data_IF_578138389473
#
_entry.id   IF_578138389473
#
_cell.length_a   1.000
_cell.length_b   1.000
_cell.length_c   1.000
_cell.angle_alpha   90.00
_cell.angle_beta   90.00
_cell.angle_gamma   90.00
#
_symmetry.space_group_name_H-M   'P 1'
#
loop_
_entity.id
_entity.type
_entity.pdbx_description
1 polymer ?
#
# COMPACT_ATOMS: atom_id res chain seq x y z
N UNK A 1 37.49 -43.64 -13.03
CA UNK A 1 36.59 -43.07 -13.72
C UNK A 1 36.06 -42.61 -12.88
N UNK A 2 35.14 -42.88 -11.69
CA UNK A 2 34.20 -42.44 -10.91
C UNK A 2 34.27 -40.58 -10.15
N UNK A 3 34.92 -40.69 -9.92
CA UNK A 3 34.89 -39.67 -8.89
C UNK A 3 34.87 -38.12 -9.69
N UNK A 4 35.27 -38.13 -10.90
CA UNK A 4 35.11 -36.92 -11.81
C UNK A 4 33.38 -36.88 -12.68
N UNK A 5 32.67 -38.20 -12.17
CA UNK A 5 31.07 -37.92 -12.91
C UNK A 5 30.46 -37.47 -12.27
N UNK A 6 30.53 -37.71 -10.28
CA UNK A 6 29.91 -37.17 -9.29
C UNK A 6 30.21 -35.83 -8.98
N UNK A 7 31.36 -35.27 -9.24
CA UNK A 7 31.75 -34.09 -9.27
C UNK A 7 30.90 -33.23 -10.42
N UNK A 8 30.71 -33.85 -11.40
CA UNK A 8 30.06 -33.01 -12.42
C UNK A 8 28.99 -33.42 -12.32
N UNK A 9 28.01 -34.39 -11.92
CA UNK A 9 26.45 -34.33 -11.51
C UNK A 9 26.54 -33.44 -10.54
N UNK A 10 27.37 -33.29 -9.37
CA UNK A 10 26.88 -32.24 -8.41
C UNK A 10 27.11 -30.31 -9.03
N UNK A 11 27.53 -30.36 -9.74
CA UNK A 11 27.90 -28.80 -10.81
C UNK A 11 26.62 -28.88 -11.83
N UNK A 12 26.40 -29.63 -11.97
CA UNK A 12 24.75 -30.14 -13.11
C UNK A 12 23.58 -29.41 -11.77
N UNK A 13 23.59 -30.19 -10.57
CA UNK A 13 22.88 -30.14 -9.63
C UNK A 13 22.49 -28.50 -8.86
N UNK A 14 23.65 -27.88 -8.88
CA UNK A 14 23.97 -26.15 -8.08
C UNK A 14 23.72 -25.72 -9.12
N UNK A 15 23.82 -26.25 -10.39
CA UNK A 15 23.81 -25.02 -11.49
C UNK A 15 22.17 -24.67 -11.86
N UNK A 16 21.53 -25.97 -11.24
CA UNK A 16 19.69 -25.68 -11.70
C UNK A 16 19.64 -24.82 -10.31
N UNK A 17 20.53 -24.73 -9.16
CA UNK A 17 19.83 -24.20 -7.73
C UNK A 17 20.13 -22.30 -8.13
N UNK A 18 20.87 -22.46 -8.82
CA UNK A 18 21.92 -21.20 -9.32
C UNK A 18 21.14 -20.04 -9.94
N UNK A 19 20.34 -20.77 -10.87
CA UNK A 19 19.40 -20.08 -11.49
C UNK A 19 18.36 -19.10 -10.54
N UNK A 20 19.22 -17.92 -9.93
CA UNK A 20 18.56 -17.11 -9.62
C UNK A 20 17.52 -16.46 -11.08
N UNK A 21 16.42 -17.06 -11.34
CA UNK A 21 15.74 -16.75 -12.19
C UNK A 21 14.45 -15.42 -11.80
N UNK A 22 14.64 -14.63 -12.53
CA UNK A 22 13.14 -13.89 -12.68
C UNK A 22 12.48 -14.95 -13.32
N UNK A 23 11.58 -15.33 -12.34
CA UNK A 23 10.51 -16.46 -12.56
C UNK A 23 9.47 -16.48 -13.83
N UNK A 24 9.16 -15.13 -13.25
CA UNK A 24 8.01 -13.79 -14.19
C UNK A 24 8.57 -12.47 -13.98
N UNK A 25 7.66 -12.01 -14.96
CA UNK A 25 7.72 -10.41 -15.10
C UNK A 25 6.08 -10.31 -16.10
N UNK A 26 5.83 -9.46 -15.56
CA UNK A 26 4.04 -8.86 -15.64
C UNK A 26 3.81 -7.45 -15.44
N UNK A 27 2.71 -6.70 -16.31
CA UNK A 27 2.79 -5.45 -16.34
C UNK A 27 0.94 -5.48 -15.84
N UNK A 28 0.56 -4.80 -14.77
CA UNK A 28 -0.93 -4.38 -14.09
C UNK A 28 -1.21 -3.38 -13.92
N UNK A 29 -2.12 -3.21 -14.68
CA UNK A 29 -2.88 -1.91 -14.77
C UNK A 29 -3.56 -1.57 -16.19
N UNK A 30 -3.83 -0.45 -16.38
CA UNK A 30 -5.26 -0.07 -17.35
C UNK A 30 -3.98 0.92 -18.17
N UNK A 31 -4.79 1.90 -19.32
CA UNK A 31 -3.98 2.99 -20.33
C UNK A 31 -3.65 4.05 -19.24
N UNK A 32 -4.11 4.19 -18.20
CA UNK A 32 -4.18 5.59 -17.09
C UNK A 32 -2.89 5.17 -15.90
N UNK A 33 -2.30 6.44 -15.58
CA UNK A 33 -1.31 6.13 -14.64
C UNK A 33 -1.96 5.12 -13.44
N UNK A 34 -1.17 4.01 -13.09
CA UNK A 34 -1.37 3.30 -12.17
C UNK A 34 0.20 3.17 -11.59
N UNK A 35 0.05 2.82 -9.79
CA UNK A 35 0.96 2.91 -9.19
C UNK A 35 1.11 1.77 -8.10
N UNK A 36 1.93 1.12 -8.20
CA UNK A 36 2.48 0.49 -7.14
C UNK A 36 3.47 1.05 -5.81
N UNK A 37 2.62 0.43 -4.44
CA UNK A 37 3.36 1.36 -3.61
C UNK A 37 3.82 0.25 -2.61
N UNK A 38 2.69 -0.56 -2.44
CA UNK A 38 3.79 -1.88 -1.46
C UNK A 38 3.30 -3.73 -2.13
N UNK A 39 4.14 -4.26 -1.57
CA UNK A 39 3.59 -5.84 -2.48
C UNK A 39 4.08 -6.78 -0.87
N UNK A 40 3.53 -7.65 -0.70
CA UNK A 40 3.97 -8.95 0.12
C UNK A 40 3.10 -10.04 -0.21
N UNK A 41 4.13 -11.22 -0.37
CA UNK A 41 4.07 -12.38 -0.28
C UNK A 41 2.81 -13.06 0.53
N UNK A 42 2.10 -13.59 0.04
CA UNK A 42 0.96 -14.56 1.12
C UNK A 42 1.57 -16.02 1.27
N UNK A 43 0.62 -16.64 2.44
CA UNK A 43 1.51 -17.92 3.35
C UNK A 43 1.22 -19.14 1.93
N UNK A 44 0.31 -18.94 0.70
CA UNK A 44 -0.11 -19.76 0.22
C UNK A 44 0.96 -19.65 -1.06
N UNK A 45 2.59 -18.92 -1.34
CA UNK A 45 3.14 -18.86 -2.50
C UNK A 45 2.95 -17.98 -3.51
N UNK A 46 1.57 -16.89 -3.24
CA UNK A 46 1.10 -15.76 -4.42
C UNK A 46 1.28 -14.66 -3.66
N UNK A 47 1.08 -13.84 -4.27
CA UNK A 47 1.24 -12.13 -3.40
C UNK A 47 0.17 -11.00 -3.99
N UNK A 48 0.24 -10.21 -3.03
CA UNK A 48 -0.59 -9.21 -2.86
C UNK A 48 0.09 -7.65 -3.40
N UNK A 49 -0.53 -7.29 -3.87
CA UNK A 49 -0.34 -5.69 -4.56
C UNK A 49 -0.85 -4.43 -4.16
N UNK A 50 -1.06 -3.70 -3.58
CA UNK A 50 -1.42 -2.27 -3.37
C UNK A 50 -1.03 -1.18 -3.46
N UNK A 51 -1.84 -0.43 -4.36
CA UNK A 51 -1.56 0.83 -4.92
C UNK A 51 -2.59 1.64 -5.50
N UNK A 52 -2.39 2.50 -5.87
CA UNK A 52 -3.90 3.64 -6.99
C UNK A 52 -3.60 2.97 -8.57
N UNK A 53 -5.15 3.14 -8.87
CA UNK A 53 -5.62 3.17 -10.29
C UNK A 53 -6.24 4.21 -10.71
N UNK A 54 -5.78 4.42 -11.89
CA UNK A 54 -6.21 5.99 -12.06
C UNK A 54 -6.13 6.83 -12.21
N UNK A 55 -6.40 8.03 -12.56
CA UNK A 55 -6.37 9.46 -12.62
C UNK A 55 -7.01 10.42 -11.87
N UNK A 56 -6.57 11.30 -10.84
CA UNK A 56 -7.13 12.30 -10.30
C UNK A 56 -8.50 13.49 -11.35
N UNK A 57 -9.16 13.28 -10.46
CA UNK A 57 -9.96 12.75 -8.82
C UNK A 57 -10.42 12.04 -9.21
N UNK A 58 -10.41 10.55 -10.41
CA UNK A 58 -10.94 9.68 -10.63
C UNK A 58 -10.55 8.62 -9.71
N UNK A 59 -9.12 8.40 -9.45
CA UNK A 59 -8.03 7.54 -8.48
C UNK A 59 -9.00 6.40 -7.55
N UNK A 60 -8.11 5.56 -7.28
CA UNK A 60 -8.74 4.80 -6.71
C UNK A 60 -7.79 3.72 -5.84
N UNK A 61 -8.00 3.51 -4.31
CA UNK A 61 -6.95 2.38 -3.81
C UNK A 61 -7.58 1.02 -4.98
N UNK A 62 -6.22 0.02 -4.89
CA UNK A 62 -6.53 -0.61 -5.95
C UNK A 62 -5.83 -1.82 -4.88
N UNK A 63 -6.48 -3.27 -5.18
CA UNK A 63 -5.83 -4.39 -4.27
C UNK A 63 -5.59 -5.48 -5.36
N UNK A 64 -4.62 -6.26 -5.27
CA UNK A 64 -4.45 -7.19 -6.31
C UNK A 64 -4.12 -8.32 -6.14
N UNK A 65 -4.32 -9.41 -5.96
CA UNK A 65 -3.84 -10.51 -5.80
C UNK A 65 -3.42 -11.74 -6.70
N UNK A 66 -2.51 -12.08 -6.62
CA UNK A 66 -1.57 -13.07 -7.52
C UNK A 66 -1.24 -14.33 -7.07
N UNK A 67 -1.21 -15.28 -7.99
CA UNK A 67 -0.60 -16.36 -7.54
C UNK A 67 0.77 -16.47 -7.71
N UNK A 68 1.61 -17.63 -7.39
CA UNK A 68 2.90 -18.11 -7.62
C UNK A 68 3.67 -17.52 -8.79
N UNK A 69 2.63 -17.82 -9.96
CA UNK A 69 3.43 -17.39 -11.27
C UNK A 69 2.79 -15.78 -11.66
N UNK A 70 2.48 -14.89 -10.82
CA UNK A 70 1.85 -13.66 -11.11
C UNK A 70 0.84 -13.74 -11.88
N UNK A 71 -0.43 -14.44 -12.33
CA UNK A 71 -1.73 -14.36 -12.74
C UNK A 71 -2.17 -13.90 -11.79
N UNK A 72 -3.02 -13.14 -12.07
CA UNK A 72 -3.73 -12.47 -11.72
C UNK A 72 -5.26 -13.45 -10.61
N UNK A 73 -5.33 -13.43 -9.48
CA UNK A 73 -6.47 -13.90 -8.80
C UNK A 73 -7.80 -13.09 -9.03
N UNK A 74 -7.77 -11.74 -8.55
CA UNK A 74 -8.45 -10.91 -8.03
C UNK A 74 -8.34 -10.02 -8.15
N UNK A 75 -8.92 -8.94 -8.28
CA UNK A 75 -8.69 -7.54 -8.05
C UNK A 75 -9.84 -6.81 -7.39
N UNK A 76 -9.56 -5.37 -6.22
CA UNK A 76 -10.44 -4.82 -5.74
C UNK A 76 -9.89 -3.37 -5.69
N UNK A 77 -11.12 -2.44 -5.99
CA UNK A 77 -10.82 -0.95 -5.97
C UNK A 77 -11.58 -0.37 -4.69
N UNK A 78 -11.06 0.32 -4.07
CA UNK A 78 -11.96 0.59 -3.14
C UNK A 78 -12.16 2.41 -2.93
N UNK A 79 -13.19 2.90 -3.35
CA UNK A 79 -13.60 4.64 -3.12
C UNK A 79 -12.35 4.69 -2.74
N UNK A 80 -12.01 6.36 -3.16
CA UNK A 80 -10.80 7.03 -2.62
C UNK A 80 -11.34 8.70 -2.45
N UNK A 81 -12.47 9.10 -2.39
CA UNK A 81 -12.98 10.05 -2.73
C UNK A 81 -12.19 11.45 -1.51
N UNK A 82 -10.67 10.96 -0.75
CA UNK A 82 -9.87 11.40 -0.49
C UNK A 82 -8.34 11.28 -0.56
N UNK A 83 -8.12 10.86 -1.58
CA UNK A 83 -6.66 10.94 -2.41
C UNK A 83 -6.38 11.86 -2.58
N UNK A 84 -5.78 13.13 -1.95
CA UNK A 84 -5.72 14.42 -2.40
C UNK A 84 -3.87 14.34 -2.33
N UNK A 85 -3.25 14.21 -1.16
CA UNK A 85 -1.47 14.10 -1.45
C UNK A 85 -0.86 12.94 -0.54
N UNK A 86 0.06 12.10 -0.87
CA UNK A 86 0.62 11.31 -0.18
C UNK A 86 -0.17 10.00 0.01
N UNK A 87 0.33 9.25 0.14
CA UNK A 87 -0.34 7.54 0.56
C UNK A 87 0.75 6.76 1.12
N UNK A 88 0.94 6.94 2.01
CA UNK A 88 2.27 5.85 2.83
C UNK A 88 0.52 4.04 3.01
N UNK A 89 1.21 3.76 2.51
CA UNK A 89 0.45 2.06 2.53
C UNK A 89 1.32 0.38 2.88
N UNK A 90 0.98 0.03 3.84
CA UNK A 90 1.10 -0.84 4.08
C UNK A 90 0.18 -1.77 3.93
N UNK A 91 1.04 -2.68 4.09
CA UNK A 91 0.30 -4.68 3.39
C UNK A 91 0.56 -5.59 4.86
N UNK A 92 -0.32 -5.63 5.55
CA UNK A 92 -0.43 -6.97 6.38
C UNK A 92 -1.42 -7.34 6.55
N UNK A 93 -0.24 -9.21 6.42
CA UNK A 93 -1.15 -10.48 6.23
C UNK A 93 -1.65 -11.23 7.92
N UNK A 94 -2.91 -10.90 8.20
CA UNK A 94 -2.79 -11.59 9.55
C UNK A 94 -4.00 -12.67 9.27
N UNK A 95 -3.25 -13.95 9.83
CA UNK A 95 -4.77 -15.13 9.47
C UNK A 95 -5.96 -15.16 9.28
N UNK A 96 -5.43 -14.97 6.89
CA UNK A 96 -5.92 -14.73 6.41
C UNK A 96 -6.62 -12.85 5.60
N UNK A 97 -6.15 -12.21 6.82
CA UNK A 97 -6.72 -10.67 6.39
C UNK A 97 -5.97 -10.25 5.84
N UNK A 98 -5.96 -9.01 4.99
CA UNK A 98 -4.89 -7.62 4.36
C UNK A 98 -5.55 -6.91 5.11
N UNK A 99 -5.30 -6.35 5.69
CA UNK A 99 -5.14 -4.63 6.23
C UNK A 99 -4.36 -3.98 5.25
N UNK A 100 -5.02 -2.87 5.17
CA UNK A 100 -4.49 -1.83 4.00
C UNK A 100 -4.56 -0.64 5.09
N UNK A 101 -3.36 0.35 5.00
CA UNK A 101 -3.30 1.62 6.17
C UNK A 101 -3.17 2.77 4.35
N UNK A 102 -4.28 3.71 4.72
CA UNK A 102 -3.60 4.95 3.61
C UNK A 102 -3.75 5.78 4.99
N UNK A 103 -2.92 6.87 4.82
CA UNK A 103 -2.53 8.20 5.39
C UNK A 103 -2.40 9.20 4.60
N UNK A 104 -3.69 10.09 5.01
CA UNK A 104 -3.51 11.11 3.50
C UNK A 104 -2.68 12.31 4.01
N UNK A 105 -2.09 13.29 3.59
CA UNK A 105 -0.85 14.05 3.97
C UNK A 105 -1.29 15.49 4.91
N UNK A 106 -0.20 16.02 5.43
CA UNK A 106 0.04 17.18 6.70
C UNK A 106 -1.08 18.20 6.25
N UNK A 107 -1.92 18.31 5.30
CA UNK A 107 -2.79 19.39 5.45
C UNK A 107 -4.05 19.01 7.04
N UNK A 108 -4.13 20.23 7.31
CA UNK A 108 -5.32 20.46 8.51
C UNK A 108 -6.08 19.20 8.52
N UNK A 109 -6.68 18.44 7.86
CA UNK A 109 -7.85 17.24 8.24
C UNK A 109 -6.64 15.55 7.42
N UNK A 110 -5.60 15.28 7.79
CA UNK A 110 -5.10 14.55 7.84
C UNK A 110 -5.86 13.52 7.91
N UNK A 111 -6.25 12.31 7.59
CA UNK A 111 -6.86 10.78 7.91
C UNK A 111 -6.67 10.03 7.71
N UNK A 112 -6.52 9.23 8.46
CA UNK A 112 -5.81 7.62 8.58
C UNK A 112 -7.44 6.52 8.34
N UNK A 113 -7.11 6.07 7.29
CA UNK A 113 -8.27 5.12 6.96
C UNK A 113 -7.29 3.80 7.09
N UNK A 114 -8.05 3.00 8.21
CA UNK A 114 -7.52 1.82 8.42
C UNK A 114 -8.55 0.36 7.33
N UNK A 115 -8.14 -0.16 6.70
CA UNK A 115 -9.21 -1.14 5.76
C UNK A 115 -8.89 -2.94 6.30
N UNK A 116 -9.41 -3.62 7.29
CA UNK A 116 -9.37 -4.59 6.89
C UNK A 116 -10.89 -5.79 5.76
N UNK A 117 -9.24 -6.51 5.48
CA UNK A 117 -10.49 -7.61 4.17
C UNK A 117 -10.17 -8.74 4.36
N UNK A 118 -11.18 -9.59 4.47
CA UNK A 118 -10.96 -11.21 3.80
C UNK A 118 -10.07 -11.61 3.44
N UNK A 119 -9.50 -12.65 2.60
CA UNK A 119 -8.68 -13.60 1.93
C UNK A 119 -9.36 -13.19 0.38
N UNK A 120 -10.56 -12.83 0.66
CA UNK A 120 -11.15 -12.38 -1.24
C UNK A 120 -11.28 -11.17 -1.21
N UNK A 121 -10.60 -10.20 -0.38
CA UNK A 121 -10.55 -9.16 -0.58
C UNK A 121 -11.86 -7.87 -0.48
N UNK A 122 -12.22 -8.81 0.06
CA UNK A 122 -13.89 -8.19 0.44
C UNK A 122 -13.87 -7.10 1.86
N UNK A 123 -14.04 -5.91 1.80
CA UNK A 123 -14.19 -5.57 3.13
C UNK A 123 -14.94 -6.10 4.67
N UNK A 124 -14.17 -6.11 5.72
CA UNK A 124 -14.74 -7.21 6.70
C UNK A 124 -14.94 -5.73 8.02
N UNK A 125 -14.25 -4.96 8.13
CA UNK A 125 -14.64 -3.21 8.75
C UNK A 125 -13.42 -2.51 7.71
N UNK A 126 -13.63 -1.12 7.87
CA UNK A 126 -12.82 0.07 7.92
C UNK A 126 -13.06 1.40 8.54
N UNK A 127 -12.25 1.97 9.49
CA UNK A 127 -12.31 2.92 10.01
C UNK A 127 -11.97 4.24 9.58
N UNK A 128 -11.77 5.40 10.29
CA UNK A 128 -11.44 6.45 9.55
C UNK A 128 -10.61 7.06 11.06
N UNK A 129 -9.96 7.51 10.94
CA UNK A 129 -9.17 8.51 12.18
C UNK A 129 -9.02 9.64 12.03
N UNK A 130 -9.06 10.94 12.47
CA UNK A 130 -8.80 11.65 12.09
C UNK A 130 -7.55 12.30 12.60
N UNK A 131 -6.77 12.61 12.59
CA UNK A 131 -5.18 13.37 12.39
C UNK A 131 -5.35 14.35 12.46
N UNK A 132 -6.13 15.43 12.00
CA UNK A 132 -6.35 16.85 11.89
C UNK A 132 -5.32 16.98 13.47
N UNK A 133 -4.32 18.24 13.10
CA UNK A 133 -4.49 19.19 14.18
C UNK A 133 -5.59 20.28 15.12
N UNK A 134 -5.78 19.78 16.48
CA UNK A 134 -6.90 20.53 16.30
C UNK A 134 -6.39 22.61 16.57
N UNK A 135 -7.04 22.72 15.05
CA UNK A 135 -6.26 24.72 15.55
C UNK A 135 -6.83 24.88 16.44
N UNK A 136 -6.01 25.43 17.16
CA UNK A 136 -5.54 26.70 18.27
C UNK A 136 -6.07 27.79 17.56
N UNK A 137 -7.20 28.04 17.49
CA UNK A 137 -8.01 29.69 17.41
C UNK A 137 -7.17 30.54 17.97
N UNK A 138 -5.90 31.16 17.60
CA UNK A 138 -5.02 32.12 17.55
C UNK A 138 -6.19 33.21 17.85
N UNK A 139 -6.72 33.59 18.96
CA UNK A 139 -7.64 34.98 19.01
C UNK A 139 -6.57 36.12 18.58
N UNK A 140 -6.89 36.40 17.13
CA UNK A 140 -6.42 37.73 16.73
C UNK A 140 -7.61 38.48 17.24
N UNK A 141 -7.49 38.78 18.53
CA UNK A 141 -8.34 39.87 19.17
C UNK A 141 -6.98 41.35 19.40
N UNK A 142 -6.78 41.68 18.22
CA UNK A 142 -6.07 43.16 18.06
C UNK A 142 -7.02 43.91 17.59
N UNK A 143 -8.29 44.51 18.79
CA UNK A 143 -7.99 45.55 18.84
C UNK A 143 -9.35 45.97 20.11
N UNK A 144 -9.07 47.14 20.43
CA UNK A 144 -9.79 47.71 21.85
C UNK A 144 -9.47 47.28 22.76
N UNK A 145 -8.96 47.82 23.62
CA UNK A 145 -9.17 49.76 24.61
C UNK A 145 -7.75 50.79 24.52
N UNK A 146 -7.43 51.56 24.21
CA UNK A 146 -7.07 52.51 24.97
C UNK A 146 -6.96 53.09 26.20
N UNK A 147 -6.71 53.34 27.49
CA UNK A 147 -6.52 53.91 28.86
C UNK A 147 -5.42 54.30 29.45
N UNK A 148 -5.25 55.45 29.23
CA UNK A 148 -4.51 56.37 29.99
C UNK A 148 -4.19 55.83 31.47
N UNK A 149 -3.04 56.29 32.35
CA UNK A 149 -2.35 57.09 32.90
C UNK A 149 -1.06 56.93 32.98
N UNK A 150 -0.37 58.19 32.83
CA UNK A 150 0.99 58.18 33.49
C UNK A 150 0.84 58.99 34.76
N UNK A 151 1.36 58.82 35.91
CA UNK A 151 1.95 59.42 36.74
C UNK A 151 3.22 58.43 37.29
#
# INVERSE_FOLDING_TARGET
MSRYYIFLLLLIFISNELVSQNTWSRVYGGPEDDFAYSVKQTPDGGYVVLGIRGIYPDQSAWLLKLDEYGDTVWTKSFDSTMLEYSLDIEIDYDSGYILAINKVTPSIDANLRIVKTDELGNIIWSEIYDLSIPTIDYPYDLDKTSGLLSF
#
